data_IF_921329458468
#
_entry.id   IF_921329458468
#
_cell.length_a   1.000
_cell.length_b   1.000
_cell.length_c   1.000
_cell.angle_alpha   90.00
_cell.angle_beta   90.00
_cell.angle_gamma   90.00
#
_symmetry.space_group_name_H-M   'P 1'
#
loop_
_entity.id
_entity.type
_entity.pdbx_description
1 polymer ?
#
# COMPACT_ATOMS: atom_id res chain seq x y z
N UNK A 1 -6.93 9.81 15.02
CA UNK A 1 -5.79 10.19 15.13
C UNK A 1 -5.30 9.27 13.86
N UNK A 2 -4.51 9.86 12.78
CA UNK A 2 -4.35 8.72 11.42
C UNK A 2 -2.85 8.06 12.01
N UNK A 3 -2.59 6.58 11.55
CA UNK A 3 -1.43 6.58 12.20
C UNK A 3 -0.05 6.24 11.39
N UNK A 4 0.40 5.87 11.87
CA UNK A 4 1.99 5.92 10.59
C UNK A 4 2.30 4.67 10.22
N UNK A 5 2.36 4.20 9.13
CA UNK A 5 2.91 3.12 8.73
C UNK A 5 4.34 2.80 8.95
N UNK A 6 4.59 1.73 9.26
CA UNK A 6 6.28 1.33 10.07
C UNK A 6 6.51 -0.37 8.66
N UNK A 7 7.66 -0.57 9.28
CA UNK A 7 8.25 -1.81 8.64
C UNK A 7 7.32 -2.78 9.49
N UNK A 8 6.99 -3.82 8.44
CA UNK A 8 6.09 -5.03 9.20
C UNK A 8 4.49 -5.16 9.27
N UNK A 9 4.22 -3.82 9.04
CA UNK A 9 3.01 -3.04 9.27
C UNK A 9 1.77 -3.81 7.85
N UNK A 10 1.02 -4.38 8.02
CA UNK A 10 -0.19 -4.35 6.34
C UNK A 10 -0.43 -3.65 6.16
N UNK A 11 -0.27 -3.09 4.61
CA UNK A 11 -1.28 -1.86 4.29
C UNK A 11 -1.94 -2.44 3.35
N UNK A 12 -3.63 -2.04 2.77
CA UNK A 12 -4.61 -2.54 1.80
C UNK A 12 -4.00 -1.43 0.78
N UNK A 13 -3.43 -1.74 -0.49
CA UNK A 13 -3.35 -0.69 -1.45
C UNK A 13 -4.17 -0.73 -1.61
N UNK A 14 -5.23 0.02 -2.01
CA UNK A 14 -6.49 0.49 -2.80
C UNK A 14 -6.00 1.46 -4.39
N UNK A 15 -6.72 0.52 -5.15
CA UNK A 15 -6.14 1.08 -6.92
C UNK A 15 -7.74 1.61 -7.43
N UNK A 16 -8.88 0.31 -6.86
CA UNK A 16 -10.25 0.69 -7.16
C UNK A 16 -10.93 -0.72 -6.33
N UNK A 17 -11.97 -0.57 -6.49
CA UNK A 17 -13.15 -1.19 -6.08
C UNK A 17 -12.97 -2.83 -6.23
N UNK A 18 -12.54 -2.84 -7.54
CA UNK A 18 -12.46 -4.49 -7.60
C UNK A 18 -10.98 -4.56 -7.69
N UNK A 19 -9.91 -3.55 -7.25
CA UNK A 19 -8.83 -4.01 -6.90
C UNK A 19 -7.90 -3.50 -5.76
N UNK A 20 -7.92 -4.37 -4.95
CA UNK A 20 -7.01 -3.86 -3.43
C UNK A 20 -5.79 -5.46 -3.44
N UNK A 21 -4.88 -5.10 -2.74
CA UNK A 21 -4.37 -6.01 -2.53
C UNK A 21 -3.15 -5.50 -1.11
N UNK A 22 -3.91 -6.68 -0.24
CA UNK A 22 -3.10 -6.92 1.24
C UNK A 22 -1.34 -7.32 0.70
N UNK A 23 -0.74 -6.16 1.32
CA UNK A 23 1.17 -6.32 1.28
C UNK A 23 1.44 -5.84 2.78
N UNK A 24 2.73 -6.43 3.25
CA UNK A 24 3.41 -6.29 4.13
C UNK A 24 4.53 -5.17 3.68
N UNK A 25 4.48 -4.34 4.58
CA UNK A 25 5.54 -3.26 4.20
C UNK A 25 6.80 -3.92 4.96
N UNK A 26 7.98 -3.33 3.98
CA UNK A 26 9.11 -4.32 3.80
C UNK A 26 9.88 -3.23 3.27
N UNK A 27 11.42 -2.92 3.91
CA UNK A 27 12.31 -1.82 2.81
C UNK A 27 13.12 -2.99 2.07
N UNK A 28 13.61 -2.17 0.68
CA UNK A 28 14.06 -2.91 -0.74
C UNK A 28 13.45 -3.98 -1.34
N UNK A 29 11.87 -3.70 -1.24
CA UNK A 29 10.75 -4.81 -1.49
C UNK A 29 9.85 -3.71 -2.60
N UNK A 30 9.68 -4.27 -3.63
CA UNK A 30 8.59 -3.78 -5.07
C UNK A 30 7.78 -4.69 -5.24
N UNK A 31 6.39 -4.18 -5.16
CA UNK A 31 5.23 -5.19 -5.22
C UNK A 31 4.59 -4.32 -7.14
N UNK A 32 4.89 -5.57 -7.65
CA UNK A 32 4.13 -5.42 -9.30
C UNK A 32 3.07 -5.65 -9.14
N UNK A 33 2.15 -4.83 -10.19
CA UNK A 33 0.65 -4.99 -10.43
C UNK A 33 0.81 -4.95 -12.20
N UNK A 34 -0.36 -5.09 -12.74
CA UNK A 34 -0.37 -4.58 -14.51
C UNK A 34 -0.17 -3.18 -14.41
N UNK A 35 -0.30 -2.25 -13.58
CA UNK A 35 0.05 -0.98 -13.12
C UNK A 35 1.10 -0.10 -13.27
N UNK A 36 2.34 -0.95 -13.22
CA UNK A 36 3.54 -0.86 -12.65
C UNK A 36 3.84 -1.23 -11.33
N UNK A 37 4.87 -1.05 -10.71
CA UNK A 37 4.86 -0.74 -9.49
C UNK A 37 5.50 -0.04 -8.56
N UNK A 38 5.24 -0.15 -7.36
CA UNK A 38 5.35 0.53 -6.18
C UNK A 38 6.24 0.27 -5.36
N UNK A 39 7.29 0.78 -4.44
CA UNK A 39 8.62 0.64 -3.50
C UNK A 39 7.34 0.23 -2.59
N UNK A 40 7.71 -0.35 -1.83
CA UNK A 40 6.91 -0.47 -0.45
C UNK A 40 7.57 -0.01 0.62
N UNK A 41 8.79 0.08 0.64
CA UNK A 41 9.25 1.53 1.85
C UNK A 41 9.12 2.85 1.70
N UNK A 42 8.85 3.39 0.42
CA UNK A 42 8.30 4.65 0.14
C UNK A 42 6.87 4.85 1.23
N UNK A 43 6.02 4.14 1.72
CA UNK A 43 5.19 3.84 2.92
C UNK A 43 5.61 4.17 3.94
N UNK A 44 6.76 3.88 5.07
CA UNK A 44 7.66 3.74 5.71
C UNK A 44 7.46 4.98 6.10
N UNK A 45 7.15 5.31 7.15
CA UNK A 45 6.75 7.05 7.99
C UNK A 45 5.57 8.14 7.25
N UNK A 46 4.89 7.44 6.14
CA UNK A 46 3.27 8.03 5.77
C UNK A 46 2.44 7.70 6.65
N UNK A 47 1.62 8.28 7.20
CA UNK A 47 0.17 7.53 7.75
C UNK A 47 -0.84 7.02 6.10
N UNK A 48 -1.50 6.05 7.08
CA UNK A 48 -2.69 5.36 6.50
C UNK A 48 -3.82 6.31 5.80
N UNK A 49 -3.74 6.10 4.58
CA UNK A 49 -4.86 7.56 3.76
C UNK A 49 -4.06 7.93 2.46
N UNK A 50 -2.31 7.45 2.99
CA UNK A 50 -1.48 8.54 2.02
C UNK A 50 -1.91 7.84 0.80
N UNK A 51 -1.45 8.74 -0.33
CA UNK A 51 -1.10 8.23 -1.54
C UNK A 51 -0.06 7.81 -2.08
N UNK A 52 0.67 7.10 -3.03
CA UNK A 52 1.69 6.99 -3.93
C UNK A 52 1.47 6.74 -5.22
N UNK A 53 2.24 6.48 -6.01
CA UNK A 53 1.91 6.62 -7.32
C UNK A 53 2.83 5.53 -7.71
N UNK A 54 2.56 4.21 -8.88
CA UNK A 54 3.47 3.35 -9.42
C UNK A 54 4.64 3.92 -10.75
N UNK A 55 5.39 3.33 -10.77
CA UNK A 55 6.39 3.53 -11.81
C UNK A 55 5.48 3.76 -13.34
N UNK A 56 4.34 3.75 -13.45
CA UNK A 56 3.48 4.20 -14.75
C UNK A 56 1.96 5.18 -14.40
N UNK A 57 2.82 6.05 -13.06
CA UNK A 57 1.92 7.02 -12.54
C UNK A 57 0.44 6.59 -12.42
N UNK A 58 0.36 5.67 -11.95
CA UNK A 58 -1.15 4.88 -11.55
C UNK A 58 -1.12 5.10 -9.72
N UNK A 59 -2.25 6.42 -8.92
CA UNK A 59 -2.29 6.26 -7.90
C UNK A 59 -2.65 5.16 -6.93
N UNK A 60 -2.49 5.07 -6.05
CA UNK A 60 -2.94 3.99 -5.17
C UNK A 60 -3.02 4.55 -3.65
N UNK A 61 -3.57 4.16 -2.95
CA UNK A 61 -4.19 4.43 -1.77
C UNK A 61 -3.52 3.67 -0.37
N UNK A 62 -2.73 4.20 0.34
CA UNK A 62 -2.64 2.93 1.72
C UNK A 62 -3.81 3.11 2.41
N UNK A 63 -4.02 1.92 2.52
CA UNK A 63 -5.49 2.02 3.33
C UNK A 63 -4.99 0.96 4.64
N UNK A 64 -5.36 1.10 6.09
CA UNK A 64 -5.36 0.53 7.07
C UNK A 64 -6.42 -0.92 6.01
N UNK A 65 -5.77 -2.05 7.13
CA UNK A 65 -6.53 -3.37 6.46
C UNK A 65 -7.74 -3.36 7.88
N UNK A 66 -9.26 -3.68 7.34
CA UNK A 66 -9.67 -3.95 8.21
C UNK A 66 -9.78 -6.39 8.12
N UNK A 67 -10.10 -6.57 9.42
CA UNK A 67 -10.23 -8.46 9.38
C UNK A 67 -10.73 -8.90 8.10
N UNK A 68 -11.58 -8.22 7.61
CA UNK A 68 -12.41 -8.84 6.43
C UNK A 68 -11.17 -9.10 4.98
N UNK A 69 -10.10 -7.88 4.98
CA UNK A 69 -9.25 -8.17 3.86
C UNK A 69 -8.39 -9.22 4.18
N UNK A 70 -8.36 -10.04 5.34
CA UNK A 70 -7.49 -11.58 5.10
C UNK A 70 -8.13 -12.93 5.05
N UNK A 71 -9.26 -12.47 4.72
CA UNK A 71 -9.88 -13.45 4.57
C UNK A 71 -10.37 -13.73 3.28
#
# INVERSE_FOLDING_TARGET
MVQTIREGDDVLLYLSRKRTFLVKVERNKSFHTHKGYVHLEDLIGKNYGARLRSSMDTEFVALKPAIRDYI
#
